data_IF_270315917902
#
_entry.id   IF_270315917902
#
_cell.length_a   1.000
_cell.length_b   1.000
_cell.length_c   1.000
_cell.angle_alpha   90.00
_cell.angle_beta   90.00
_cell.angle_gamma   90.00
#
_symmetry.space_group_name_H-M   'P 1'
#
loop_
_entity.id
_entity.type
_entity.pdbx_description
1 polymer ?
2 non-polymer ?
3 water ?
#
# COMPACT_ATOMS: atom_id res chain seq x y z
N UNK A 6 7.68 -21.91 -6.28
CA UNK A 6 7.70 -20.69 -7.09
C UNK A 6 8.06 -19.47 -6.26
N UNK A 7 8.97 -18.64 -6.78
CA UNK A 7 9.38 -17.44 -6.07
C UNK A 7 9.71 -16.31 -7.04
N UNK A 8 9.46 -15.07 -6.60
CA UNK A 8 9.76 -13.89 -7.40
C UNK A 8 10.38 -12.84 -6.48
N UNK A 9 11.39 -12.13 -6.97
CA UNK A 9 11.99 -11.06 -6.19
C UNK A 9 11.56 -9.69 -6.73
N UNK A 10 10.83 -8.94 -5.90
CA UNK A 10 10.43 -7.58 -6.27
C UNK A 10 11.50 -6.59 -5.86
N UNK A 11 11.99 -5.81 -6.82
CA UNK A 11 13.04 -4.84 -6.55
C UNK A 11 12.62 -3.43 -6.97
N UNK A 12 12.40 -2.56 -6.00
CA UNK A 12 12.08 -1.16 -6.27
C UNK A 12 13.35 -0.33 -6.22
N UNK A 13 13.56 0.52 -7.22
CA UNK A 13 14.78 1.30 -7.32
C UNK A 13 14.51 2.78 -7.56
N UNK A 14 15.25 3.65 -6.88
CA UNK A 14 15.25 5.07 -7.19
C UNK A 14 16.66 5.64 -7.11
N UNK A 15 17.02 6.47 -8.09
CA UNK A 15 18.32 7.14 -8.11
C UNK A 15 18.18 8.65 -8.19
N UNK A 16 19.14 9.37 -7.61
CA UNK A 16 19.14 10.83 -7.70
C UNK A 16 20.41 11.36 -8.35
N UNK A 17 20.27 12.43 -9.12
CA UNK A 17 21.41 13.09 -9.72
C UNK A 17 21.58 14.50 -9.15
N UNK A 18 22.81 15.00 -9.15
CA UNK A 18 23.08 16.34 -8.66
C UNK A 18 22.37 17.41 -9.49
N UNK A 19 21.70 18.32 -8.79
CA UNK A 19 20.91 19.39 -9.41
C UNK A 19 21.74 20.24 -10.37
N UNK A 20 22.98 20.55 -9.97
CA UNK A 20 23.82 21.46 -10.73
C UNK A 20 24.75 20.75 -11.71
N UNK A 21 24.80 19.43 -11.62
CA UNK A 21 25.60 18.64 -12.54
C UNK A 21 24.96 17.26 -12.70
N UNK A 22 24.23 17.10 -13.81
CA UNK A 22 23.41 15.90 -14.01
C UNK A 22 24.22 14.67 -14.41
N UNK A 23 25.54 14.81 -14.46
CA UNK A 23 26.42 13.69 -14.77
C UNK A 23 26.80 12.96 -13.49
N UNK A 24 26.53 13.60 -12.37
CA UNK A 24 26.86 13.03 -11.06
C UNK A 24 25.67 12.31 -10.42
N UNK A 25 25.78 11.00 -10.27
CA UNK A 25 24.77 10.22 -9.56
C UNK A 25 25.19 10.16 -8.09
N UNK A 26 24.31 10.60 -7.19
CA UNK A 26 24.71 10.76 -5.80
C UNK A 26 24.19 9.69 -4.85
N UNK A 27 22.99 9.20 -5.08
CA UNK A 27 22.41 8.19 -4.19
C UNK A 27 21.60 7.13 -4.92
N UNK A 28 21.56 5.93 -4.34
CA UNK A 28 20.76 4.84 -4.85
C UNK A 28 19.84 4.29 -3.76
N UNK A 29 18.56 4.19 -4.07
CA UNK A 29 17.59 3.63 -3.14
C UNK A 29 17.09 2.28 -3.62
N UNK A 30 17.22 1.27 -2.76
CA UNK A 30 16.77 -0.07 -3.08
C UNK A 30 15.75 -0.57 -2.06
N UNK A 31 14.68 -1.17 -2.56
CA UNK A 31 13.69 -1.81 -1.69
C UNK A 31 13.34 -3.17 -2.26
N UNK A 32 13.74 -4.21 -1.54
CA UNK A 32 13.61 -5.58 -2.02
C UNK A 32 12.53 -6.34 -1.25
N UNK A 33 11.72 -7.10 -1.97
CA UNK A 33 10.80 -8.04 -1.33
C UNK A 33 10.93 -9.41 -2.00
N UNK A 34 11.55 -10.34 -1.27
CA UNK A 34 11.70 -11.71 -1.75
C UNK A 34 10.54 -12.55 -1.26
N UNK A 35 9.68 -12.97 -2.18
CA UNK A 35 8.49 -13.75 -1.84
C UNK A 35 8.86 -15.12 -1.28
N UNK A 36 10.08 -15.57 -1.56
CA UNK A 36 10.57 -16.82 -1.01
C UNK A 36 10.75 -16.72 0.51
N UNK A 37 10.89 -15.50 1.00
CA UNK A 37 11.04 -15.26 2.43
C UNK A 37 9.69 -15.18 3.14
N UNK A 38 8.62 -15.23 2.36
CA UNK A 38 7.27 -15.22 2.93
C UNK A 38 6.46 -16.41 2.40
N UNK A 39 7.15 -17.41 1.89
CA UNK A 39 6.51 -18.60 1.36
C UNK A 39 7.16 -19.88 1.89
N UNK A 48 4.06 -14.61 7.08
CA UNK A 48 2.91 -14.33 6.22
C UNK A 48 2.47 -12.87 6.32
N UNK A 49 3.39 -12.02 6.78
CA UNK A 49 3.12 -10.59 6.90
C UNK A 49 4.13 -9.81 6.04
N UNK A 50 3.71 -9.47 4.83
CA UNK A 50 4.62 -9.05 3.77
C UNK A 50 5.47 -7.80 4.05
N UNK A 51 4.89 -6.75 4.61
CA UNK A 51 5.64 -5.50 4.75
C UNK A 51 6.76 -5.58 5.78
N UNK A 52 6.72 -6.60 6.63
CA UNK A 52 7.78 -6.81 7.60
C UNK A 52 9.03 -7.42 6.94
N UNK A 53 8.86 -7.96 5.74
CA UNK A 53 9.94 -8.64 5.04
C UNK A 53 10.57 -7.79 3.93
N UNK A 54 10.25 -6.50 3.92
CA UNK A 54 10.82 -5.60 2.93
C UNK A 54 12.22 -5.18 3.35
N UNK A 55 13.20 -5.49 2.50
CA UNK A 55 14.58 -5.13 2.78
C UNK A 55 14.97 -3.86 2.03
N UNK A 56 15.25 -2.80 2.77
CA UNK A 56 15.56 -1.51 2.17
C UNK A 56 17.03 -1.13 2.34
N UNK A 57 17.58 -0.46 1.34
CA UNK A 57 18.94 0.05 1.40
C UNK A 57 19.02 1.45 0.81
N UNK A 58 19.75 2.33 1.48
CA UNK A 58 20.05 3.64 0.92
C UNK A 58 21.56 3.74 0.73
N UNK A 59 21.97 3.91 -0.52
CA UNK A 59 23.40 3.96 -0.84
C UNK A 59 23.82 5.34 -1.30
N UNK A 60 24.63 5.99 -0.47
CA UNK A 60 25.23 7.27 -0.82
C UNK A 60 26.56 7.07 -1.54
N UNK A 61 26.73 7.71 -2.68
CA UNK A 61 27.96 7.59 -3.47
C UNK A 61 29.02 8.37 -2.71
N UNK A 62 30.04 7.66 -2.27
CA UNK A 62 31.05 8.20 -1.34
C UNK A 62 31.90 9.31 -1.92
N UNK A 63 32.14 9.26 -3.23
CA UNK A 63 32.87 10.32 -3.91
C UNK A 63 32.04 11.58 -3.99
N UNK A 64 30.72 11.42 -3.99
CA UNK A 64 29.81 12.54 -4.14
C UNK A 64 28.77 12.59 -3.03
N UNK A 65 29.22 12.85 -1.80
CA UNK A 65 28.32 13.05 -0.68
C UNK A 65 28.24 14.53 -0.32
N UNK A 66 29.05 15.32 -1.04
CA UNK A 66 29.07 16.76 -0.88
C UNK A 66 28.07 17.38 -1.83
N UNK A 67 27.71 16.61 -2.85
CA UNK A 67 26.79 17.05 -3.88
C UNK A 67 25.34 17.00 -3.38
N UNK A 68 24.86 18.13 -2.88
CA UNK A 68 23.53 18.19 -2.28
C UNK A 68 22.66 19.24 -2.95
N UNK A 78 18.56 14.88 4.17
CA UNK A 78 17.62 13.88 4.65
C UNK A 78 18.32 12.57 5.01
N UNK A 79 17.83 11.91 6.05
CA UNK A 79 18.40 10.65 6.52
C UNK A 79 17.64 9.47 5.92
N UNK A 80 17.91 8.27 6.41
CA UNK A 80 17.21 7.08 5.92
C UNK A 80 16.31 6.50 7.02
N UNK A 81 15.01 6.44 6.75
CA UNK A 81 14.02 6.06 7.75
C UNK A 81 13.75 4.55 7.79
N UNK A 82 14.50 3.78 7.03
CA UNK A 82 14.28 2.33 6.99
C UNK A 82 15.59 1.57 7.15
N UNK A 83 16.56 2.22 7.77
CA UNK A 83 17.86 1.62 8.03
C UNK A 83 18.92 2.69 8.17
N UNK A 84 20.18 2.29 8.00
CA UNK A 84 21.27 3.24 8.03
C UNK A 84 21.83 3.43 6.62
N UNK A 85 22.08 4.69 6.24
CA UNK A 85 22.61 4.99 4.92
C UNK A 85 24.00 4.42 4.75
N UNK A 86 24.24 3.76 3.62
CA UNK A 86 25.55 3.22 3.31
C UNK A 86 26.35 4.17 2.43
N UNK A 87 27.68 4.13 2.60
CA UNK A 87 28.58 4.87 1.73
C UNK A 87 29.43 3.89 0.93
N UNK A 88 29.33 3.98 -0.40
CA UNK A 88 30.06 3.07 -1.28
C UNK A 88 30.70 3.87 -2.41
N UNK A 89 31.91 3.46 -2.81
CA UNK A 89 32.63 4.12 -3.90
C UNK A 89 31.96 3.84 -5.23
N UNK A 90 32.03 4.82 -6.15
CA UNK A 90 31.36 4.73 -7.45
C UNK A 90 31.73 3.45 -8.22
N UNK A 91 32.97 3.00 -8.07
CA UNK A 91 33.47 1.85 -8.81
C UNK A 91 32.90 0.53 -8.28
N UNK A 92 32.35 0.58 -7.07
CA UNK A 92 31.81 -0.62 -6.43
C UNK A 92 30.29 -0.68 -6.55
N UNK A 93 29.67 0.41 -6.98
CA UNK A 93 28.22 0.50 -7.05
C UNK A 93 27.60 -0.51 -8.03
N UNK A 94 28.21 -0.66 -9.20
CA UNK A 94 27.70 -1.53 -10.25
C UNK A 94 27.55 -2.98 -9.79
N UNK A 95 28.56 -3.47 -9.08
CA UNK A 95 28.56 -4.85 -8.61
C UNK A 95 27.49 -5.05 -7.53
N UNK A 96 27.25 -4.01 -6.75
CA UNK A 96 26.20 -4.03 -5.74
C UNK A 96 24.84 -4.18 -6.40
N UNK A 97 24.61 -3.39 -7.46
CA UNK A 97 23.38 -3.46 -8.22
C UNK A 97 23.21 -4.82 -8.89
N UNK A 98 24.31 -5.34 -9.43
CA UNK A 98 24.30 -6.64 -10.09
C UNK A 98 23.98 -7.75 -9.11
N UNK A 99 24.54 -7.66 -7.90
CA UNK A 99 24.30 -8.64 -6.85
C UNK A 99 22.83 -8.61 -6.43
N UNK A 100 22.28 -7.42 -6.29
CA UNK A 100 20.88 -7.25 -5.92
C UNK A 100 19.92 -7.85 -6.95
N UNK A 101 20.20 -7.59 -8.22
CA UNK A 101 19.31 -8.00 -9.31
C UNK A 101 19.58 -9.41 -9.83
N UNK A 102 20.85 -9.81 -9.90
CA UNK A 102 21.19 -11.10 -10.50
C UNK A 102 21.70 -12.11 -9.49
N UNK A 103 22.11 -11.66 -8.31
CA UNK A 103 22.60 -12.56 -7.29
C UNK A 103 23.97 -13.12 -7.60
N UNK A 113 19.52 -18.13 -11.83
CA UNK A 113 19.09 -16.80 -11.37
C UNK A 113 17.58 -16.70 -11.25
N UNK A 114 17.11 -16.19 -10.12
CA UNK A 114 15.68 -16.12 -9.84
C UNK A 114 15.07 -14.93 -10.57
N UNK A 115 13.81 -15.08 -11.02
CA UNK A 115 13.12 -14.01 -11.75
C UNK A 115 12.92 -12.77 -10.89
N UNK A 116 13.17 -11.60 -11.49
CA UNK A 116 13.10 -10.33 -10.77
C UNK A 116 12.09 -9.38 -11.42
N UNK A 117 11.27 -8.75 -10.59
CA UNK A 117 10.38 -7.70 -11.05
C UNK A 117 10.93 -6.34 -10.63
N UNK A 118 11.23 -5.49 -11.60
CA UNK A 118 11.73 -4.15 -11.33
C UNK A 118 10.58 -3.15 -11.21
N UNK A 119 10.61 -2.34 -10.15
CA UNK A 119 9.58 -1.34 -9.93
C UNK A 119 10.19 0.05 -9.93
N UNK A 120 9.79 0.87 -10.90
CA UNK A 120 10.31 2.22 -11.01
C UNK A 120 9.22 3.28 -10.86
N UNK A 121 9.64 4.49 -10.56
CA UNK A 121 8.84 5.67 -10.85
C UNK A 121 9.65 6.52 -11.82
N UNK A 122 9.10 6.73 -13.02
CA UNK A 122 9.83 7.32 -14.15
C UNK A 122 10.95 6.38 -14.57
N UNK A 123 10.56 5.34 -15.31
CA UNK A 123 11.45 4.25 -15.71
C UNK A 123 12.64 4.71 -16.56
N UNK A 124 12.39 5.61 -17.49
CA UNK A 124 13.43 6.07 -18.41
C UNK A 124 14.55 6.81 -17.69
N UNK A 125 14.17 7.65 -16.73
CA UNK A 125 15.14 8.42 -15.96
C UNK A 125 16.02 7.52 -15.10
N UNK A 126 15.41 6.54 -14.45
CA UNK A 126 16.14 5.66 -13.54
C UNK A 126 17.00 4.65 -14.30
N UNK A 127 16.53 4.18 -15.45
CA UNK A 127 17.31 3.25 -16.25
C UNK A 127 18.56 3.96 -16.80
N UNK A 128 18.43 5.26 -17.05
CA UNK A 128 19.57 6.07 -17.46
C UNK A 128 20.60 6.13 -16.35
N UNK A 129 20.15 6.51 -15.15
CA UNK A 129 21.01 6.62 -13.97
C UNK A 129 21.73 5.31 -13.65
N UNK A 130 21.01 4.20 -13.77
CA UNK A 130 21.61 2.89 -13.52
C UNK A 130 22.73 2.62 -14.51
N UNK A 131 22.50 2.97 -15.77
CA UNK A 131 23.53 2.83 -16.80
C UNK A 131 24.75 3.69 -16.47
N UNK A 132 24.50 4.93 -16.04
CA UNK A 132 25.57 5.86 -15.70
C UNK A 132 26.44 5.41 -14.52
N UNK A 133 25.95 4.45 -13.74
CA UNK A 133 26.71 3.92 -12.61
C UNK A 133 27.51 2.67 -12.96
N UNK A 134 27.41 2.21 -14.21
CA UNK A 134 28.23 1.10 -14.65
C UNK A 134 27.54 -0.25 -14.71
N UNK A 135 26.22 -0.27 -14.55
CA UNK A 135 25.49 -1.54 -14.60
C UNK A 135 24.67 -1.65 -15.88
N UNK A 136 24.74 -2.83 -16.50
CA UNK A 136 24.06 -3.08 -17.76
C UNK A 136 22.82 -3.94 -17.56
N UNK A 137 21.67 -3.27 -17.44
CA UNK A 137 20.39 -3.94 -17.19
C UNK A 137 20.06 -4.93 -18.31
N UNK A 138 20.40 -4.55 -19.54
CA UNK A 138 20.13 -5.38 -20.70
C UNK A 138 20.80 -6.76 -20.59
N UNK A 139 21.94 -6.81 -19.91
CA UNK A 139 22.65 -8.08 -19.72
C UNK A 139 21.88 -9.04 -18.83
N UNK A 140 21.11 -8.49 -17.88
CA UNK A 140 20.31 -9.32 -16.99
C UNK A 140 19.22 -10.08 -17.75
N UNK A 141 19.28 -11.40 -17.69
CA UNK A 141 18.34 -12.24 -18.43
C UNK A 141 17.14 -12.66 -17.57
N UNK A 142 17.22 -12.37 -16.27
CA UNK A 142 16.20 -12.81 -15.33
C UNK A 142 15.12 -11.79 -15.02
N UNK A 143 15.05 -10.70 -15.78
CA UNK A 143 14.02 -9.69 -15.55
C UNK A 143 12.68 -10.16 -16.11
N UNK A 144 11.72 -10.37 -15.21
CA UNK A 144 10.41 -10.89 -15.59
C UNK A 144 9.48 -9.77 -16.06
N UNK A 145 9.38 -8.71 -15.27
CA UNK A 145 8.54 -7.55 -15.61
C UNK A 145 9.18 -6.26 -15.13
N UNK A 146 8.83 -5.16 -15.78
CA UNK A 146 9.23 -3.84 -15.31
C UNK A 146 7.98 -2.99 -15.10
N UNK A 147 7.80 -2.50 -13.88
CA UNK A 147 6.61 -1.73 -13.54
C UNK A 147 6.96 -0.26 -13.31
N UNK A 148 6.24 0.62 -13.98
CA UNK A 148 6.44 2.06 -13.83
C UNK A 148 5.20 2.69 -13.19
N UNK A 149 5.34 3.18 -11.97
CA UNK A 149 4.21 3.74 -11.24
C UNK A 149 3.81 5.09 -11.83
N UNK A 150 4.74 5.73 -12.55
CA UNK A 150 4.47 7.02 -13.16
C UNK A 150 3.45 6.86 -14.28
N UNK A 151 3.45 5.71 -14.92
CA UNK A 151 2.44 5.41 -15.92
C UNK A 151 1.09 5.13 -15.28
N UNK A 152 1.10 4.28 -14.25
CA UNK A 152 -0.14 3.91 -13.56
C UNK A 152 -0.82 5.11 -12.92
N UNK A 153 -0.02 6.01 -12.34
CA UNK A 153 -0.58 7.18 -11.67
C UNK A 153 -1.12 8.18 -12.67
N UNK A 154 -0.47 8.26 -13.83
CA UNK A 154 -1.00 9.05 -14.95
C UNK A 154 -2.34 8.45 -15.36
N UNK A 155 -2.36 7.13 -15.47
CA UNK A 155 -3.57 6.39 -15.82
C UNK A 155 -4.67 6.60 -14.77
N UNK A 156 -4.28 6.75 -13.51
CA UNK A 156 -5.23 6.95 -12.42
C UNK A 156 -5.64 8.41 -12.24
N UNK A 157 -5.10 9.30 -13.08
CA UNK A 157 -5.37 10.73 -12.93
C UNK A 157 -6.82 11.07 -13.23
N UNK A 158 -7.48 10.24 -14.04
CA UNK A 158 -8.90 10.41 -14.32
C UNK A 158 -9.73 9.34 -13.64
N UNK A 159 -9.30 8.93 -12.44
CA UNK A 159 -10.05 7.99 -11.62
C UNK A 159 -10.76 8.70 -10.48
N UNK A 160 -12.01 8.34 -10.24
CA UNK A 160 -12.81 8.99 -9.21
C UNK A 160 -12.28 8.76 -7.81
N UNK A 161 -12.02 7.51 -7.47
CA UNK A 161 -11.54 7.18 -6.12
C UNK A 161 -10.10 7.64 -5.89
N UNK A 162 -9.29 7.61 -6.94
CA UNK A 162 -7.92 8.10 -6.84
C UNK A 162 -7.93 9.61 -6.59
N UNK A 163 -8.80 10.32 -7.29
CA UNK A 163 -8.93 11.76 -7.10
C UNK A 163 -9.37 12.12 -5.70
N UNK A 164 -10.28 11.32 -5.13
CA UNK A 164 -10.72 11.52 -3.76
C UNK A 164 -9.56 11.43 -2.78
N UNK A 165 -8.74 10.40 -2.93
CA UNK A 165 -7.58 10.21 -2.06
C UNK A 165 -6.62 11.39 -2.16
N UNK A 166 -6.45 11.91 -3.38
CA UNK A 166 -5.58 13.05 -3.62
C UNK A 166 -6.08 14.29 -2.88
N UNK A 167 -7.39 14.51 -2.95
CA UNK A 167 -8.02 15.65 -2.29
C UNK A 167 -7.85 15.59 -0.78
N UNK A 168 -7.92 14.39 -0.22
CA UNK A 168 -7.74 14.20 1.21
C UNK A 168 -6.29 14.46 1.61
N UNK A 169 -5.36 13.94 0.81
CA UNK A 169 -3.94 14.15 1.06
C UNK A 169 -3.57 15.61 0.81
N UNK A 170 -4.28 16.24 -0.13
CA UNK A 170 -4.08 17.63 -0.44
C UNK A 170 -4.61 18.53 0.67
N UNK A 171 -5.72 18.11 1.28
CA UNK A 171 -6.32 18.82 2.39
C UNK A 171 -5.42 18.75 3.62
N UNK A 172 -4.94 17.55 3.90
CA UNK A 172 -4.07 17.32 5.05
C UNK A 172 -2.75 18.07 4.93
N UNK A 173 -2.22 18.11 3.71
CA UNK A 173 -0.95 18.78 3.42
C UNK A 173 0.16 18.25 4.34
N UNK A 174 0.16 16.94 4.54
CA UNK A 174 1.12 16.29 5.42
C UNK A 174 2.56 16.51 4.97
N UNK A 175 3.40 17.03 5.89
CA UNK A 175 4.83 17.26 5.63
C UNK A 175 5.62 15.98 5.89
N UNK A 176 6.18 15.41 4.83
CA UNK A 176 6.95 14.18 4.93
C UNK A 176 8.43 14.47 5.12
N UNK A 178 13.32 14.41 6.12
CA UNK A 178 13.40 13.17 5.34
C UNK A 178 12.32 13.04 4.27
N UNK A 179 12.65 13.36 3.02
CA UNK A 179 11.69 13.23 1.93
C UNK A 179 12.29 13.08 0.52
N UNK A 180 13.54 13.51 0.35
CA UNK A 180 14.20 13.39 -0.95
C UNK A 180 15.03 12.12 -1.00
N UNK A 181 15.20 11.51 0.18
CA UNK A 181 15.98 10.28 0.32
C UNK A 181 15.52 9.17 -0.62
N UNK A 182 16.42 8.74 -1.50
CA UNK A 182 16.11 7.76 -2.52
C UNK A 182 15.69 6.43 -1.91
N UNK A 183 16.20 6.16 -0.71
CA UNK A 183 15.83 4.95 0.01
C UNK A 183 14.37 4.97 0.40
N UNK A 184 13.90 6.10 0.93
CA UNK A 184 12.49 6.26 1.28
C UNK A 184 11.62 6.21 0.03
N UNK A 185 12.08 6.89 -1.02
CA UNK A 185 11.36 6.95 -2.29
C UNK A 185 11.08 5.55 -2.82
N UNK A 186 12.05 4.65 -2.64
CA UNK A 186 11.94 3.29 -3.14
C UNK A 186 11.01 2.43 -2.28
N UNK A 187 11.06 2.66 -0.97
CA UNK A 187 10.21 1.92 -0.04
C UNK A 187 8.73 2.23 -0.25
N UNK A 188 8.41 3.52 -0.35
CA UNK A 188 7.04 3.96 -0.57
C UNK A 188 6.50 3.44 -1.90
N UNK A 189 7.37 3.36 -2.89
CA UNK A 189 7.00 2.84 -4.20
C UNK A 189 6.65 1.35 -4.12
N UNK A 190 7.47 0.59 -3.40
CA UNK A 190 7.28 -0.85 -3.28
C UNK A 190 6.06 -1.17 -2.42
N UNK A 191 5.93 -0.49 -1.29
CA UNK A 191 4.79 -0.69 -0.40
C UNK A 191 3.47 -0.39 -1.12
N UNK A 192 3.47 0.65 -1.95
CA UNK A 192 2.27 1.05 -2.69
C UNK A 192 1.83 -0.04 -3.66
N UNK A 193 2.77 -0.60 -4.40
CA UNK A 193 2.46 -1.57 -5.44
C UNK A 193 2.15 -2.95 -4.85
N UNK A 194 2.91 -3.35 -3.84
CA UNK A 194 2.67 -4.64 -3.19
C UNK A 194 1.33 -4.66 -2.46
N UNK A 195 1.03 -3.60 -1.73
CA UNK A 195 -0.23 -3.47 -1.04
C UNK A 195 -1.40 -3.50 -2.02
N UNK A 196 -1.21 -2.86 -3.16
CA UNK A 196 -2.23 -2.83 -4.21
C UNK A 196 -2.38 -4.19 -4.87
N UNK A 197 -1.26 -4.84 -5.17
CA UNK A 197 -1.28 -6.13 -5.88
C UNK A 197 -1.90 -7.22 -5.01
N UNK A 198 -1.48 -7.28 -3.76
CA UNK A 198 -2.01 -8.25 -2.82
C UNK A 198 -3.52 -8.08 -2.62
N UNK A 199 -3.95 -6.84 -2.42
CA UNK A 199 -5.36 -6.54 -2.19
C UNK A 199 -6.23 -6.89 -3.39
N UNK A 200 -5.80 -6.48 -4.58
CA UNK A 200 -6.55 -6.78 -5.79
C UNK A 200 -6.71 -8.28 -5.98
N UNK A 201 -5.68 -9.03 -5.60
CA UNK A 201 -5.71 -10.49 -5.70
C UNK A 201 -6.70 -11.10 -4.72
N UNK A 202 -6.59 -10.71 -3.45
CA UNK A 202 -7.44 -11.26 -2.41
C UNK A 202 -8.91 -10.91 -2.62
N UNK A 203 -9.19 -9.70 -3.09
CA UNK A 203 -10.57 -9.27 -3.31
C UNK A 203 -11.17 -9.95 -4.53
N UNK A 204 -10.32 -10.39 -5.44
CA UNK A 204 -10.78 -11.07 -6.66
C UNK A 204 -11.12 -12.53 -6.37
N UNK A 205 -10.44 -13.11 -5.38
CA UNK A 205 -10.70 -14.49 -4.98
C UNK A 205 -12.00 -14.58 -4.16
N UNK A 206 -12.52 -13.43 -3.76
CA UNK A 206 -13.77 -13.37 -3.00
C UNK A 206 -14.68 -12.26 -3.52
N UNK B 5 -3.77 21.37 14.66
CA UNK B 5 -3.27 20.35 13.75
C UNK B 5 -4.40 19.66 13.00
N UNK B 6 -4.46 19.88 11.69
CA UNK B 6 -5.47 19.26 10.84
C UNK B 6 -5.30 17.75 10.85
N UNK B 7 -6.41 17.02 11.00
CA UNK B 7 -6.36 15.57 11.11
C UNK B 7 -7.57 14.91 10.46
N UNK B 8 -7.36 13.69 9.97
CA UNK B 8 -8.41 12.91 9.36
C UNK B 8 -8.35 11.46 9.86
N UNK B 9 -9.50 10.86 10.12
CA UNK B 9 -9.55 9.46 10.53
C UNK B 9 -10.00 8.57 9.38
N UNK B 10 -9.11 7.69 8.93
CA UNK B 10 -9.44 6.73 7.89
C UNK B 10 -10.05 5.48 8.50
N UNK B 11 -11.24 5.13 8.03
CA UNK B 11 -11.93 3.95 8.54
C UNK B 11 -12.29 3.01 7.41
N UNK B 12 -11.64 1.85 7.38
CA UNK B 12 -11.98 0.81 6.41
C UNK B 12 -12.96 -0.16 7.04
N UNK B 13 -14.02 -0.46 6.31
CA UNK B 13 -15.09 -1.29 6.87
C UNK B 13 -15.45 -2.45 5.94
N UNK B 14 -15.63 -3.62 6.54
CA UNK B 14 -16.18 -4.76 5.82
C UNK B 14 -17.16 -5.52 6.72
N UNK B 15 -18.29 -5.90 6.14
CA UNK B 15 -19.26 -6.70 6.86
C UNK B 15 -19.52 -7.98 6.10
N UNK B 16 -19.83 -9.05 6.84
CA UNK B 16 -20.13 -10.32 6.21
C UNK B 16 -21.54 -10.75 6.59
N UNK B 17 -22.23 -11.35 5.63
CA UNK B 17 -23.57 -11.86 5.86
C UNK B 17 -23.56 -13.37 5.78
N UNK B 18 -24.51 -14.00 6.44
CA UNK B 18 -24.60 -15.46 6.45
C UNK B 18 -24.79 -15.95 5.03
N UNK B 19 -24.06 -17.00 4.67
CA UNK B 19 -24.04 -17.54 3.32
C UNK B 19 -25.43 -17.82 2.75
N UNK B 20 -26.30 -18.38 3.58
CA UNK B 20 -27.62 -18.79 3.13
C UNK B 20 -28.71 -17.74 3.40
N UNK B 21 -28.37 -16.71 4.15
CA UNK B 21 -29.33 -15.66 4.50
C UNK B 21 -28.65 -14.31 4.64
N UNK B 22 -28.80 -13.47 3.61
CA UNK B 22 -28.09 -12.19 3.55
C UNK B 22 -28.70 -11.15 4.49
N UNK B 23 -29.71 -11.55 5.26
CA UNK B 23 -30.30 -10.66 6.25
C UNK B 23 -29.60 -10.85 7.60
N UNK B 24 -28.84 -11.93 7.71
CA UNK B 24 -28.12 -12.24 8.93
C UNK B 24 -26.68 -11.77 8.84
N UNK B 25 -26.31 -10.78 9.65
CA UNK B 25 -24.94 -10.28 9.68
C UNK B 25 -24.08 -11.05 10.68
N UNK B 26 -22.98 -11.61 10.19
CA UNK B 26 -22.14 -12.49 11.00
C UNK B 26 -20.84 -11.83 11.44
N UNK B 27 -20.30 -10.94 10.61
CA UNK B 27 -19.02 -10.31 10.92
C UNK B 27 -18.97 -8.83 10.57
N UNK B 28 -18.18 -8.09 11.34
CA UNK B 28 -17.88 -6.70 11.04
C UNK B 28 -16.37 -6.50 11.09
N UNK B 29 -15.80 -5.95 10.02
CA UNK B 29 -14.37 -5.65 10.00
C UNK B 29 -14.10 -4.17 10.02
N UNK B 30 -13.30 -3.72 10.99
CA UNK B 30 -12.94 -2.31 11.09
C UNK B 30 -11.42 -2.13 11.09
N UNK B 31 -10.94 -1.18 10.29
CA UNK B 31 -9.53 -0.84 10.27
C UNK B 31 -9.36 0.67 10.30
N UNK B 32 -8.83 1.17 11.42
CA UNK B 32 -8.76 2.61 11.64
C UNK B 32 -7.33 3.14 11.56
N UNK B 33 -7.16 4.27 10.89
CA UNK B 33 -5.90 4.99 10.90
C UNK B 33 -6.13 6.47 11.21
N UNK B 34 -5.73 6.88 12.41
CA UNK B 34 -5.85 8.27 12.83
C UNK B 34 -4.55 9.01 12.51
N UNK B 35 -4.62 9.93 11.56
CA UNK B 35 -3.45 10.69 11.12
C UNK B 35 -2.89 11.60 12.22
N UNK B 36 -3.72 11.87 13.23
CA UNK B 36 -3.29 12.65 14.38
C UNK B 36 -2.25 11.90 15.20
N UNK B 37 -2.20 10.59 15.05
CA UNK B 37 -1.27 9.75 15.80
C UNK B 37 0.11 9.72 15.16
N UNK B 38 0.25 10.34 14.00
CA UNK B 38 1.56 10.42 13.34
C UNK B 38 1.94 11.86 13.04
N UNK B 39 1.29 12.79 13.74
CA UNK B 39 1.55 14.21 13.56
C UNK B 39 1.74 14.91 14.90
N UNK B 48 7.15 6.48 14.20
CA UNK B 48 7.36 5.24 13.47
C UNK B 48 6.88 5.37 12.02
N UNK B 49 6.19 4.33 11.55
CA UNK B 49 5.65 4.32 10.19
C UNK B 49 4.14 4.15 10.21
N UNK B 50 3.46 4.61 9.16
CA UNK B 50 2.00 4.77 9.19
C UNK B 50 1.24 3.48 9.48
N UNK B 51 1.65 2.36 8.86
CA UNK B 51 0.91 1.11 9.02
C UNK B 51 1.04 0.53 10.43
N UNK B 52 2.02 1.03 11.18
CA UNK B 52 2.19 0.60 12.56
C UNK B 52 1.12 1.21 13.47
N UNK B 53 0.44 2.24 12.97
CA UNK B 53 -0.56 2.95 13.76
C UNK B 53 -1.99 2.54 13.37
N UNK B 54 -2.10 1.47 12.59
CA UNK B 54 -3.40 0.96 12.16
C UNK B 54 -4.06 0.12 13.24
N UNK B 55 -5.24 0.54 13.67
CA UNK B 55 -5.99 -0.19 14.69
C UNK B 55 -7.10 -1.04 14.05
N UNK B 56 -6.98 -2.35 14.20
CA UNK B 56 -7.93 -3.28 13.58
C UNK B 56 -8.85 -3.95 14.60
N UNK B 57 -10.09 -4.21 14.18
CA UNK B 57 -11.05 -4.91 15.02
C UNK B 57 -11.84 -5.93 14.23
N UNK B 58 -12.00 -7.13 14.79
CA UNK B 58 -12.88 -8.13 14.21
C UNK B 58 -14.03 -8.47 15.15
N UNK B 59 -15.25 -8.22 14.70
CA UNK B 59 -16.43 -8.47 15.52
C UNK B 59 -17.31 -9.57 14.95
N UNK B 60 -17.41 -10.71 15.63
CA UNK B 60 -18.38 -11.72 15.23
C UNK B 60 -19.70 -11.40 15.92
N UNK B 61 -20.75 -11.23 15.13
CA UNK B 61 -22.05 -10.82 15.67
C UNK B 61 -22.91 -11.96 16.21
N UNK B 62 -23.05 -12.04 17.53
CA UNK B 62 -23.91 -13.02 18.17
C UNK B 62 -25.37 -12.53 18.09
N UNK B 63 -26.32 -13.41 17.82
CA UNK B 63 -27.72 -12.95 17.79
C UNK B 63 -28.26 -12.66 19.19
N UNK B 64 -27.78 -13.41 20.18
CA UNK B 64 -28.27 -13.25 21.55
C UNK B 64 -27.14 -13.09 22.57
N UNK B 65 -27.34 -12.19 23.51
CA UNK B 65 -26.44 -12.03 24.64
C UNK B 65 -27.09 -12.59 25.91
N UNK B 66 -26.31 -13.31 26.71
CA UNK B 66 -26.82 -13.85 27.97
C UNK B 66 -26.59 -12.89 29.13
N UNK B 78 -11.22 -17.40 8.12
CA UNK B 78 -10.92 -18.25 9.26
C UNK B 78 -10.77 -17.44 10.55
N UNK B 79 -9.52 -17.23 10.98
CA UNK B 79 -9.25 -16.48 12.20
C UNK B 79 -8.96 -15.00 11.92
N UNK B 80 -8.56 -14.26 12.95
CA UNK B 80 -8.22 -12.85 12.81
C UNK B 80 -6.72 -12.67 13.02
N UNK B 81 -6.03 -12.20 11.98
CA UNK B 81 -4.57 -12.13 11.99
C UNK B 81 -4.00 -10.80 12.51
N UNK B 82 -4.87 -9.92 12.98
CA UNK B 82 -4.41 -8.61 13.45
C UNK B 82 -4.97 -8.26 14.84
N UNK B 83 -5.33 -9.29 15.60
CA UNK B 83 -5.84 -9.10 16.94
C UNK B 83 -6.70 -10.25 17.40
N UNK B 84 -7.52 -10.01 18.42
CA UNK B 84 -8.45 -11.02 18.91
C UNK B 84 -9.87 -10.67 18.53
N UNK B 85 -10.61 -11.66 18.04
CA UNK B 85 -12.01 -11.46 17.63
C UNK B 85 -12.90 -11.10 18.81
N UNK B 86 -13.75 -10.08 18.62
CA UNK B 86 -14.72 -9.71 19.64
C UNK B 86 -16.07 -10.35 19.35
N UNK B 87 -16.82 -10.63 20.40
CA UNK B 87 -18.20 -11.10 20.25
C UNK B 87 -19.17 -10.07 20.81
N UNK B 88 -20.05 -9.56 19.95
CA UNK B 88 -21.00 -8.53 20.35
C UNK B 88 -22.39 -8.83 19.79
N UNK B 89 -23.43 -8.57 20.57
CA UNK B 89 -24.80 -8.80 20.14
C UNK B 89 -25.24 -7.80 19.09
N UNK B 90 -26.13 -8.24 18.20
CA UNK B 90 -26.62 -7.44 17.07
C UNK B 90 -27.14 -6.08 17.50
N UNK B 91 -27.74 -6.01 18.68
CA UNK B 91 -28.38 -4.79 19.15
C UNK B 91 -27.37 -3.71 19.54
N UNK B 92 -26.13 -4.12 19.78
CA UNK B 92 -25.10 -3.16 20.17
C UNK B 92 -24.15 -2.78 19.02
N UNK B 93 -24.24 -3.50 17.91
CA UNK B 93 -23.32 -3.28 16.80
C UNK B 93 -23.44 -1.87 16.21
N UNK B 94 -24.67 -1.40 16.03
CA UNK B 94 -24.93 -0.09 15.44
C UNK B 94 -24.24 1.03 16.22
N UNK B 95 -24.31 0.98 17.54
CA UNK B 95 -23.70 2.00 18.37
C UNK B 95 -22.18 1.91 18.30
N UNK B 96 -21.67 0.70 18.13
CA UNK B 96 -20.23 0.49 17.98
C UNK B 96 -19.73 1.17 16.71
N UNK B 97 -20.44 0.97 15.62
CA UNK B 97 -20.12 1.61 14.34
C UNK B 97 -20.24 3.11 14.44
N UNK B 98 -21.30 3.58 15.11
CA UNK B 98 -21.55 5.01 15.24
C UNK B 98 -20.47 5.68 16.06
N UNK B 99 -20.02 5.00 17.11
CA UNK B 99 -18.94 5.51 17.95
C UNK B 99 -17.65 5.61 17.15
N UNK B 100 -17.40 4.60 16.32
CA UNK B 100 -16.21 4.57 15.47
C UNK B 100 -16.18 5.74 14.51
N UNK B 101 -17.32 6.01 13.87
CA UNK B 101 -17.37 7.05 12.85
C UNK B 101 -17.64 8.42 13.45
N UNK B 102 -18.52 8.48 14.45
CA UNK B 102 -18.89 9.74 15.08
C UNK B 102 -18.43 9.77 16.53
N UNK B 112 -19.61 14.17 13.73
CA UNK B 112 -19.13 14.50 15.07
C UNK B 112 -17.63 14.78 15.07
N UNK B 113 -17.27 15.99 15.47
CA UNK B 113 -15.87 16.41 15.63
C UNK B 113 -15.01 16.24 14.37
N UNK B 114 -14.14 15.24 14.39
CA UNK B 114 -13.14 15.06 13.34
C UNK B 114 -13.68 14.40 12.06
N UNK B 115 -13.17 14.85 10.90
CA UNK B 115 -13.54 14.35 9.57
C UNK B 115 -13.12 12.89 9.36
N UNK B 116 -14.00 12.11 8.74
CA UNK B 116 -13.76 10.68 8.56
C UNK B 116 -13.76 10.31 7.08
N UNK B 117 -12.78 9.52 6.67
CA UNK B 117 -12.77 8.97 5.33
C UNK B 117 -13.17 7.50 5.37
N UNK B 118 -14.25 7.17 4.68
CA UNK B 118 -14.72 5.80 4.62
C UNK B 118 -14.09 5.05 3.45
N UNK B 119 -13.59 3.86 3.72
CA UNK B 119 -13.01 3.03 2.68
C UNK B 119 -13.74 1.70 2.60
N UNK B 120 -14.38 1.45 1.46
CA UNK B 120 -15.12 0.21 1.26
C UNK B 120 -14.57 -0.60 0.10
N UNK B 121 -14.88 -1.89 0.11
CA UNK B 121 -14.83 -2.71 -1.11
C UNK B 121 -16.25 -3.20 -1.36
N UNK B 122 -16.82 -2.80 -2.49
CA UNK B 122 -18.25 -2.98 -2.79
C UNK B 122 -19.05 -2.15 -1.78
N UNK B 123 -19.11 -0.85 -2.04
CA UNK B 123 -19.71 0.12 -1.14
C UNK B 123 -21.18 -0.12 -0.87
N UNK B 124 -21.93 -0.45 -1.92
CA UNK B 124 -23.37 -0.63 -1.81
C UNK B 124 -23.74 -1.80 -0.90
N UNK B 125 -23.01 -2.90 -1.03
CA UNK B 125 -23.28 -4.09 -0.23
C UNK B 125 -23.05 -3.84 1.26
N UNK B 126 -21.96 -3.16 1.58
CA UNK B 126 -21.58 -2.94 2.97
C UNK B 126 -22.46 -1.88 3.63
N UNK B 127 -22.84 -0.86 2.86
CA UNK B 127 -23.73 0.17 3.37
C UNK B 127 -25.12 -0.40 3.62
N UNK B 128 -25.49 -1.40 2.84
CA UNK B 128 -26.75 -2.12 3.03
C UNK B 128 -26.74 -2.83 4.38
N UNK B 129 -25.70 -3.62 4.62
CA UNK B 129 -25.56 -4.38 5.86
C UNK B 129 -25.58 -3.48 7.10
N UNK B 130 -24.88 -2.35 7.02
CA UNK B 130 -24.84 -1.41 8.14
C UNK B 130 -26.22 -0.83 8.44
N UNK B 131 -26.97 -0.52 7.38
CA UNK B 131 -28.32 -0.01 7.52
C UNK B 131 -29.21 -1.02 8.24
N UNK B 132 -29.05 -2.29 7.86
CA UNK B 132 -29.81 -3.37 8.46
C UNK B 132 -29.49 -3.55 9.94
N UNK B 133 -28.38 -2.96 10.37
CA UNK B 133 -27.96 -3.04 11.76
C UNK B 133 -28.51 -1.84 12.54
N UNK B 134 -29.16 -0.95 11.81
CA UNK B 134 -29.86 0.17 12.40
C UNK B 134 -29.09 1.47 12.37
N UNK B 135 -27.92 1.47 11.74
CA UNK B 135 -27.11 2.68 11.64
C UNK B 135 -27.03 3.19 10.21
N UNK B 136 -27.24 4.48 10.03
CA UNK B 136 -27.19 5.10 8.71
C UNK B 136 -25.92 5.92 8.56
N UNK B 137 -24.88 5.31 7.99
CA UNK B 137 -23.59 5.98 7.84
C UNK B 137 -23.67 7.23 6.99
N UNK B 138 -24.48 7.17 5.94
CA UNK B 138 -24.66 8.31 5.03
C UNK B 138 -25.17 9.55 5.78
N UNK B 139 -25.95 9.31 6.83
CA UNK B 139 -26.48 10.38 7.66
C UNK B 139 -25.38 11.13 8.41
N UNK B 140 -24.27 10.45 8.68
CA UNK B 140 -23.14 11.07 9.38
C UNK B 140 -22.61 12.24 8.56
N UNK B 141 -22.57 13.41 9.20
CA UNK B 141 -22.22 14.64 8.52
C UNK B 141 -20.72 14.91 8.53
N UNK B 142 -19.96 14.09 9.27
CA UNK B 142 -18.52 14.32 9.38
C UNK B 142 -17.74 13.50 8.35
N UNK B 143 -18.45 12.92 7.39
CA UNK B 143 -17.82 12.14 6.34
C UNK B 143 -17.18 13.05 5.30
N UNK B 144 -15.86 12.97 5.19
CA UNK B 144 -15.12 13.80 4.26
C UNK B 144 -15.16 13.20 2.86
N UNK B 145 -14.83 11.91 2.76
CA UNK B 145 -14.88 11.20 1.49
C UNK B 145 -15.28 9.75 1.69
N UNK B 146 -15.85 9.15 0.64
CA UNK B 146 -16.12 7.73 0.63
C UNK B 146 -15.41 7.08 -0.55
N UNK B 147 -14.54 6.13 -0.26
CA UNK B 147 -13.73 5.49 -1.29
C UNK B 147 -14.16 4.03 -1.49
N UNK B 148 -14.41 3.66 -2.75
CA UNK B 148 -14.78 2.29 -3.07
C UNK B 148 -13.68 1.67 -3.94
N UNK B 149 -12.96 0.70 -3.37
CA UNK B 149 -11.84 0.08 -4.06
C UNK B 149 -12.30 -0.83 -5.19
N UNK B 150 -13.55 -1.27 -5.13
CA UNK B 150 -14.08 -2.15 -6.16
C UNK B 150 -14.25 -1.39 -7.47
N UNK B 151 -14.52 -0.09 -7.36
CA UNK B 151 -14.62 0.77 -8.54
C UNK B 151 -13.23 1.01 -9.13
N UNK B 152 -12.27 1.33 -8.27
CA UNK B 152 -10.92 1.62 -8.72
C UNK B 152 -10.28 0.41 -9.40
N UNK B 153 -10.57 -0.78 -8.86
CA UNK B 153 -10.00 -2.01 -9.41
C UNK B 153 -10.65 -2.35 -10.75
N UNK B 154 -11.94 -2.00 -10.90
CA UNK B 154 -12.60 -2.11 -12.18
C UNK B 154 -11.91 -1.21 -13.19
N UNK B 155 -11.66 0.02 -12.77
CA UNK B 155 -10.96 0.99 -13.60
C UNK B 155 -9.52 0.55 -13.90
N UNK B 156 -8.90 -0.14 -12.96
CA UNK B 156 -7.53 -0.61 -13.13
C UNK B 156 -7.45 -1.93 -13.88
N UNK B 157 -8.61 -2.47 -14.26
CA UNK B 157 -8.64 -3.76 -14.93
C UNK B 157 -8.06 -3.68 -16.34
N UNK B 158 -8.11 -2.50 -16.94
CA UNK B 158 -7.49 -2.29 -18.25
C UNK B 158 -6.26 -1.42 -18.13
N UNK B 159 -5.52 -1.60 -17.03
CA UNK B 159 -4.26 -0.90 -16.83
C UNK B 159 -3.09 -1.82 -17.13
N UNK B 160 -2.09 -1.29 -17.83
CA UNK B 160 -0.94 -2.08 -18.24
C UNK B 160 -0.10 -2.56 -17.06
N UNK B 161 0.25 -1.64 -16.17
CA UNK B 161 1.08 -1.97 -15.03
C UNK B 161 0.37 -2.79 -13.97
N UNK B 162 -0.94 -2.55 -13.81
CA UNK B 162 -1.76 -3.34 -12.90
C UNK B 162 -1.86 -4.79 -13.37
N UNK B 163 -2.03 -4.97 -14.67
CA UNK B 163 -2.12 -6.31 -15.26
C UNK B 163 -0.84 -7.09 -15.04
N UNK B 164 0.30 -6.40 -15.11
CA UNK B 164 1.59 -7.02 -14.86
C UNK B 164 1.65 -7.62 -13.46
N UNK B 165 1.25 -6.83 -12.46
CA UNK B 165 1.22 -7.29 -11.08
C UNK B 165 0.29 -8.47 -10.87
N UNK B 166 -0.87 -8.42 -11.55
CA UNK B 166 -1.85 -9.50 -11.46
C UNK B 166 -1.29 -10.82 -11.97
N UNK B 167 -0.62 -10.77 -13.12
CA UNK B 167 -0.03 -11.96 -13.72
C UNK B 167 1.04 -12.60 -12.82
N UNK B 168 1.82 -11.76 -12.15
CA UNK B 168 2.86 -12.24 -11.24
C UNK B 168 2.24 -12.88 -10.00
N UNK B 169 1.22 -12.24 -9.45
CA UNK B 169 0.52 -12.76 -8.28
C UNK B 169 -0.26 -14.02 -8.62
N UNK B 170 -0.75 -14.11 -9.85
CA UNK B 170 -1.47 -15.28 -10.30
C UNK B 170 -0.54 -16.47 -10.47
N UNK B 171 0.67 -16.20 -10.93
CA UNK B 171 1.68 -17.24 -11.08
C UNK B 171 2.16 -17.76 -9.72
N UNK B 172 2.45 -16.84 -8.81
CA UNK B 172 2.94 -17.21 -7.48
C UNK B 172 1.88 -18.00 -6.71
N UNK B 173 0.62 -17.58 -6.86
CA UNK B 173 -0.52 -18.24 -6.22
C UNK B 173 -0.32 -18.37 -4.71
N UNK B 174 0.20 -17.33 -4.08
CA UNK B 174 0.42 -17.33 -2.63
C UNK B 174 -0.89 -17.58 -1.90
N UNK B 175 -0.94 -18.61 -1.05
CA UNK B 175 -2.16 -18.89 -0.31
C UNK B 175 -2.28 -18.11 1.01
N UNK B 176 -3.21 -17.16 1.06
CA UNK B 176 -3.46 -16.42 2.29
C UNK B 176 -4.62 -17.04 3.07
N UNK B 177 -4.30 -17.64 4.21
CA UNK B 177 -5.32 -18.21 5.07
C UNK B 177 -6.17 -17.10 5.68
N UNK B 178 -7.41 -17.43 6.03
CA UNK B 178 -8.35 -16.48 6.61
C UNK B 178 -8.54 -15.24 5.74
N UNK B 179 -8.72 -15.46 4.44
CA UNK B 179 -8.95 -14.37 3.50
C UNK B 179 -10.40 -13.87 3.55
N UNK B 180 -11.28 -14.69 4.11
CA UNK B 180 -12.69 -14.33 4.18
C UNK B 180 -13.01 -13.58 5.48
N UNK B 181 -12.05 -13.62 6.41
CA UNK B 181 -12.19 -12.89 7.67
C UNK B 181 -12.40 -11.39 7.44
N UNK B 182 -13.53 -10.87 7.91
CA UNK B 182 -13.89 -9.48 7.65
C UNK B 182 -12.90 -8.49 8.27
N UNK B 183 -12.25 -8.90 9.35
CA UNK B 183 -11.24 -8.07 9.99
C UNK B 183 -10.00 -7.93 9.11
N UNK B 184 -9.54 -9.04 8.58
CA UNK B 184 -8.40 -9.05 7.66
C UNK B 184 -8.73 -8.29 6.38
N UNK B 185 -9.95 -8.51 5.89
CA UNK B 185 -10.44 -7.87 4.67
C UNK B 185 -10.34 -6.34 4.75
N UNK B 186 -10.61 -5.79 5.93
CA UNK B 186 -10.57 -4.35 6.13
C UNK B 186 -9.14 -3.82 6.23
N UNK B 187 -8.26 -4.61 6.85
CA UNK B 187 -6.87 -4.22 6.99
C UNK B 187 -6.18 -4.12 5.63
N UNK B 188 -6.37 -5.14 4.81
CA UNK B 188 -5.78 -5.15 3.46
C UNK B 188 -6.33 -4.01 2.62
N UNK B 189 -7.61 -3.70 2.81
CA UNK B 189 -8.26 -2.61 2.09
C UNK B 189 -7.63 -1.26 2.45
N UNK B 190 -7.43 -1.03 3.74
CA UNK B 190 -6.87 0.23 4.22
C UNK B 190 -5.40 0.38 3.84
N UNK B 191 -4.63 -0.68 4.04
CA UNK B 191 -3.21 -0.67 3.70
C UNK B 191 -3.00 -0.39 2.21
N UNK B 192 -3.84 -0.97 1.37
CA UNK B 192 -3.74 -0.78 -0.07
C UNK B 192 -3.94 0.68 -0.46
N UNK B 193 -4.97 1.30 0.10
CA UNK B 193 -5.32 2.68 -0.27
C UNK B 193 -4.41 3.71 0.36
N UNK B 194 -4.02 3.49 1.62
CA UNK B 194 -3.11 4.40 2.30
C UNK B 194 -1.74 4.38 1.64
N UNK B 195 -1.24 3.18 1.35
CA UNK B 195 0.04 3.04 0.68
C UNK B 195 0.03 3.69 -0.69
N UNK B 196 -1.09 3.55 -1.39
CA UNK B 196 -1.26 4.14 -2.71
C UNK B 196 -1.37 5.67 -2.63
N UNK B 197 -2.15 6.16 -1.67
CA UNK B 197 -2.40 7.60 -1.54
C UNK B 197 -1.14 8.35 -1.13
N UNK B 198 -0.41 7.81 -0.15
CA UNK B 198 0.84 8.42 0.31
C UNK B 198 1.85 8.50 -0.83
N UNK B 199 2.00 7.41 -1.55
CA UNK B 199 2.96 7.33 -2.66
C UNK B 199 2.61 8.31 -3.79
N UNK B 200 1.34 8.32 -4.18
CA UNK B 200 0.89 9.23 -5.23
C UNK B 200 1.12 10.69 -4.87
N UNK B 201 1.01 10.99 -3.58
CA UNK B 201 1.22 12.34 -3.09
C UNK B 201 2.69 12.74 -3.19
N UNK B 202 3.56 11.90 -2.65
CA UNK B 202 5.00 12.18 -2.62
C UNK B 202 5.61 12.27 -4.02
N UNK B 203 5.14 11.42 -4.93
CA UNK B 203 5.69 11.40 -6.28
C UNK B 203 5.22 12.61 -7.09
N UNK B 204 4.09 13.18 -6.71
CA UNK B 204 3.56 14.35 -7.42
C UNK B 204 4.29 15.61 -7.01
N UNK B 205 4.80 15.64 -5.78
CA UNK B 205 5.55 16.78 -5.28
C UNK B 205 6.98 16.81 -5.86
#
# INVERSE_FOLDING_TARGET
>A
GIQPEKSVVFVAIDLEAYELDQSIITEVGLAILDTAEITNVAPGEGSKNWFDFIKARHIRVKEFSWAQNSRHVQGRAEYFDFGESEFIEVAKIASVLKETIEGESSIGGEGAKRPVVLVFHDQSQDLKYIRMLGYDVASADNILEVVDTREMYQYLSRSNNASKLSNVCGYLDIPWKNMHNAGNDAVYTLQAMMGLAIDMRQKSLERAAAKASKANTSNDGYVTYSEFTATKEDVDEGWI
>B
GIQPEKSVVFVAIDLEAYELDQSIITEVGLAILDTAEITNVAPGEGSKNWFDFIKARHIRVKEFSWAQNSRHVQGRAEYFDFGESEFIEVAKIASVLKETIEGESSIGGEGAKRPVVLVFHDQSQDLKYIRMLGYDVASADNILEVVDTREMYQYLSRSNNASKLSNVCGYLDIPWKNMHNAGNDAVYTLQAMMGLAIDMRQKSLERAAAKASKANTSNDGYVTYSEFTATKEDVDEGWI
#
